data_IF_713183563164
#
_entry.id   IF_713183563164
#
_cell.length_a   1.000
_cell.length_b   1.000
_cell.length_c   1.000
_cell.angle_alpha   90.00
_cell.angle_beta   90.00
_cell.angle_gamma   90.00
#
_symmetry.space_group_name_H-M   'P 1'
#
loop_
_entity.id
_entity.type
_entity.pdbx_description
1 polymer ?
#
# COMPACT_ATOMS: atom_id res chain seq x y z
N UNK A 1 -6.05 42.14 -16.54
CA UNK A 1 -4.23 41.51 -16.75
C UNK A 1 -4.00 41.27 -15.46
N UNK A 2 -4.02 39.89 -15.22
CA UNK A 2 -3.23 39.31 -13.99
C UNK A 2 -2.79 37.81 -14.60
N UNK A 3 -1.57 37.24 -14.79
CA UNK A 3 -1.16 36.43 -15.16
C UNK A 3 -1.31 35.22 -15.03
N UNK A 4 -2.12 34.39 -15.54
CA UNK A 4 -1.84 33.21 -15.07
C UNK A 4 -0.78 32.41 -15.62
N UNK A 5 -0.12 31.85 -14.28
CA UNK A 5 1.13 30.99 -14.69
C UNK A 5 0.44 29.83 -14.41
N UNK A 6 0.23 28.95 -15.44
CA UNK A 6 -0.14 27.14 -15.46
C UNK A 6 1.35 26.57 -15.15
N UNK A 7 1.33 26.21 -14.22
CA UNK A 7 2.30 25.45 -13.74
C UNK A 7 2.20 23.76 -14.52
N UNK A 8 2.21 23.35 -15.19
CA UNK A 8 2.65 22.04 -15.76
C UNK A 8 3.40 21.35 -15.18
N UNK A 9 3.27 20.59 -14.23
CA UNK A 9 4.07 20.17 -12.99
C UNK A 9 3.81 18.32 -13.92
N UNK A 10 5.06 18.21 -14.53
CA UNK A 10 4.98 16.48 -15.61
C UNK A 10 5.03 15.73 -13.92
N UNK A 11 4.29 15.00 -14.25
CA UNK A 11 4.29 13.88 -13.15
C UNK A 11 4.73 12.79 -13.30
N UNK A 12 5.96 12.32 -14.39
CA UNK A 12 7.21 11.96 -14.43
C UNK A 12 8.44 12.27 -13.87
N UNK A 13 8.76 12.44 -12.35
CA UNK A 13 9.63 12.83 -11.91
C UNK A 13 10.82 11.82 -12.30
N UNK A 14 11.62 11.93 -13.27
CA UNK A 14 13.10 11.28 -13.79
C UNK A 14 13.57 11.35 -12.36
N UNK A 15 13.36 10.43 -11.47
CA UNK A 15 14.76 10.22 -9.94
C UNK A 15 15.53 9.36 -10.56
N UNK A 16 16.46 10.52 -10.51
CA UNK A 16 17.77 10.08 -10.63
C UNK A 16 18.27 8.78 -9.93
N UNK A 17 18.25 8.31 -11.02
CA UNK A 17 18.77 6.51 -10.68
C UNK A 17 20.18 7.10 -9.46
N UNK A 18 20.29 6.60 -8.37
CA UNK A 18 21.67 6.80 -7.78
C UNK A 18 22.80 5.75 -7.97
N UNK A 19 23.53 5.82 -8.50
CA UNK A 19 24.34 5.02 -9.17
C UNK A 19 24.96 4.33 -7.92
N UNK A 20 24.27 2.53 -8.54
CA UNK A 20 24.35 1.30 -7.63
C UNK A 20 26.46 1.28 -7.70
N UNK A 21 26.56 1.52 -6.64
CA UNK A 21 27.93 0.66 -6.15
C UNK A 21 28.42 -0.39 -6.41
N UNK A 22 28.38 -0.93 -7.58
CA UNK A 22 28.57 -2.29 -8.72
C UNK A 22 28.73 -1.99 -9.89
N UNK A 23 29.69 -0.93 -10.47
CA UNK A 23 30.30 -1.16 -11.56
C UNK A 23 31.96 -0.79 -11.00
N UNK A 24 32.57 -1.53 -11.12
CA UNK A 24 34.17 -1.21 -11.54
C UNK A 24 34.77 -2.87 -11.49
N UNK A 25 34.92 -3.90 -12.19
CA UNK A 25 35.71 -4.63 -12.22
C UNK A 25 35.84 -4.40 -13.80
N UNK A 26 36.71 -3.88 -14.79
CA UNK A 26 37.14 -3.84 -15.81
C UNK A 26 37.33 -5.32 -17.06
N UNK A 27 36.74 -5.07 -17.90
CA UNK A 27 36.66 -6.08 -19.29
C UNK A 27 38.73 -6.29 -19.10
N UNK A 28 38.97 -7.25 -18.67
CA UNK A 28 40.01 -7.78 -19.70
C UNK A 28 39.77 -8.96 -20.18
N UNK A 29 39.92 -8.89 -21.91
CA UNK A 29 39.45 -9.98 -22.45
C UNK A 29 40.62 -11.48 -22.58
N UNK A 30 40.70 -12.24 -21.65
CA UNK A 30 41.81 -13.63 -21.93
C UNK A 30 40.46 -14.70 -22.17
N UNK A 31 41.00 -15.66 -23.67
CA UNK A 31 40.76 -16.35 -24.01
C UNK A 31 40.95 -17.75 -23.38
N UNK A 32 40.15 -18.39 -23.09
CA UNK A 32 40.83 -20.01 -22.22
C UNK A 32 39.61 -20.81 -21.50
N UNK A 33 38.62 -21.85 -21.96
CA UNK A 33 37.55 -22.34 -21.27
C UNK A 33 38.25 -23.43 -20.26
N UNK A 34 37.80 -23.52 -19.25
CA UNK A 34 38.11 -24.07 -18.28
C UNK A 34 36.27 -24.14 -17.32
N UNK A 35 35.68 -25.65 -17.08
CA UNK A 35 33.77 -25.42 -16.25
C UNK A 35 34.53 -24.33 -15.08
N UNK A 36 33.15 -23.12 -14.97
CA UNK A 36 33.05 -22.29 -14.19
C UNK A 36 31.43 -22.11 -14.06
N UNK A 37 30.72 -23.22 -13.41
CA UNK A 37 29.09 -23.14 -12.87
C UNK A 37 29.32 -21.88 -12.02
N UNK A 38 29.06 -20.67 -12.85
CA UNK A 38 28.73 -19.81 -12.11
C UNK A 38 28.06 -19.33 -10.25
N UNK A 39 29.13 -19.04 -9.91
CA UNK A 39 29.19 -18.10 -8.57
C UNK A 39 28.20 -17.23 -8.35
N UNK A 40 27.71 -16.53 -9.72
CA UNK A 40 26.70 -15.46 -10.07
C UNK A 40 25.41 -15.96 -10.07
N UNK A 41 25.35 -17.24 -10.43
CA UNK A 41 23.67 -18.06 -10.79
C UNK A 41 23.24 -18.67 -9.23
N UNK A 42 24.27 -18.81 -8.26
CA UNK A 42 24.87 -19.33 -6.80
C UNK A 42 24.02 -18.12 -5.86
N UNK A 43 24.33 -16.63 -6.51
CA UNK A 43 24.28 -15.17 -5.67
C UNK A 43 22.91 -15.22 -6.35
N UNK A 44 22.15 -15.37 -7.47
CA UNK A 44 20.94 -14.91 -7.96
C UNK A 44 19.70 -15.96 -7.98
N UNK A 45 20.11 -17.52 -7.43
CA UNK A 45 18.84 -18.46 -6.52
C UNK A 45 18.42 -18.07 -5.49
N UNK A 46 17.01 -16.36 -5.63
CA UNK A 46 16.49 -16.10 -4.90
C UNK A 46 15.89 -17.04 -3.63
N UNK A 47 16.01 -17.80 -3.10
CA UNK A 47 14.78 -18.93 -2.46
C UNK A 47 13.76 -18.27 -1.49
N UNK A 48 13.25 -18.72 -1.27
CA UNK A 48 11.92 -18.35 -0.02
C UNK A 48 13.02 -18.53 1.16
N UNK A 49 12.66 -17.66 2.37
CA UNK A 49 12.87 -17.67 3.50
C UNK A 49 11.68 -18.15 4.65
N UNK A 50 11.73 -19.11 4.95
CA UNK A 50 10.59 -19.38 6.19
C UNK A 50 10.89 -18.87 7.51
N UNK A 51 10.10 -18.93 8.78
CA UNK A 51 9.73 -18.19 10.15
C UNK A 51 10.92 -18.62 10.92
N UNK A 52 11.68 -20.78 10.38
CA UNK A 52 12.72 -21.19 11.14
C UNK A 52 13.70 -20.99 10.62
N UNK A 53 14.00 -20.74 9.48
CA UNK A 53 15.60 -20.02 9.15
C UNK A 53 15.44 -18.47 9.60
N UNK A 54 14.68 -18.16 9.59
CA UNK A 54 14.81 -16.87 10.10
C UNK A 54 15.08 -16.56 11.80
N UNK A 55 14.44 -17.70 12.09
CA UNK A 55 14.86 -17.99 14.12
C UNK A 55 16.50 -18.54 14.09
N UNK A 56 16.99 -18.98 13.18
CA UNK A 56 18.30 -19.71 13.07
C UNK A 56 19.17 -18.30 12.33
N UNK A 57 18.83 -16.88 12.27
CA UNK A 57 19.14 -15.63 11.92
C UNK A 57 19.41 -15.29 10.30
N UNK A 58 18.65 -16.36 9.58
CA UNK A 58 18.73 -16.38 7.94
C UNK A 58 18.20 -14.54 7.98
N UNK A 59 18.48 -13.51 7.01
CA UNK A 59 17.37 -11.96 6.83
C UNK A 59 16.27 -12.64 6.28
N UNK A 60 14.79 -12.21 6.54
CA UNK A 60 13.80 -12.52 6.64
C UNK A 60 13.43 -12.19 5.11
N UNK A 61 14.21 -11.31 4.24
CA UNK A 61 13.84 -11.04 2.77
C UNK A 61 15.13 -12.30 1.97
N UNK A 62 16.27 -12.73 2.39
CA UNK A 62 17.11 -13.67 2.36
C UNK A 62 18.45 -12.74 1.62
N UNK A 63 18.54 -11.81 2.31
CA UNK A 63 19.82 -10.35 2.06
C UNK A 63 21.04 -11.67 2.35
N UNK A 64 22.02 -11.65 1.99
CA UNK A 64 23.33 -13.17 2.17
C UNK A 64 24.33 -11.57 2.81
N UNK A 65 23.92 -11.21 3.73
CA UNK A 65 24.70 -9.96 4.81
C UNK A 65 26.20 -10.62 5.02
N UNK A 66 26.06 -12.06 4.97
CA UNK A 66 27.79 -12.20 5.55
C UNK A 66 28.42 -12.66 3.80
N UNK A 67 27.71 -12.30 2.62
CA UNK A 67 28.60 -12.57 1.77
C UNK A 67 28.98 -11.60 1.07
N UNK A 68 28.33 -10.05 1.63
CA UNK A 68 28.80 -8.87 1.38
C UNK A 68 29.62 -8.20 2.17
N UNK A 69 30.22 -6.87 1.78
CA UNK A 69 31.45 -6.18 2.52
C UNK A 69 30.60 -5.43 3.32
N UNK A 70 29.37 -5.47 4.17
CA UNK A 70 28.80 -4.12 4.76
C UNK A 70 27.74 -5.23 5.56
N UNK A 71 27.57 -4.69 6.43
CA UNK A 71 26.70 -5.50 7.92
C UNK A 71 24.75 -4.58 7.55
N UNK A 72 23.82 -5.49 7.86
CA UNK A 72 23.10 -5.24 7.92
C UNK A 72 22.64 -3.93 8.52
N UNK A 73 22.82 -3.70 9.32
CA UNK A 73 22.91 -2.22 10.49
C UNK A 73 24.08 -1.52 9.95
N UNK A 74 24.94 -1.58 9.25
CA UNK A 74 25.54 -0.30 8.71
C UNK A 74 24.81 0.16 7.43
N UNK A 75 24.07 -0.65 6.86
CA UNK A 75 23.71 -0.53 5.32
C UNK A 75 22.53 0.26 6.31
N UNK A 76 21.58 -0.20 7.19
CA UNK A 76 20.54 0.27 7.86
C UNK A 76 20.99 2.08 8.39
N UNK A 77 21.82 2.16 8.89
CA UNK A 77 22.19 3.68 9.08
C UNK A 77 22.54 4.29 7.64
N UNK A 78 23.18 3.82 6.75
CA UNK A 78 23.36 5.15 5.68
C UNK A 78 22.23 4.56 5.03
N UNK A 79 21.19 4.11 4.66
CA UNK A 79 19.63 4.20 4.33
C UNK A 79 18.84 5.42 5.24
N UNK A 80 19.08 5.28 5.84
CA UNK A 80 18.37 6.46 7.16
C UNK A 80 18.83 7.49 6.79
N UNK A 81 20.13 8.03 6.26
CA UNK A 81 20.82 9.30 6.35
C UNK A 81 20.85 9.39 4.45
N UNK A 82 20.92 8.59 4.12
CA UNK A 82 20.65 9.22 2.65
C UNK A 82 18.78 9.14 1.87
N UNK A 83 18.42 8.75 2.66
CA UNK A 83 16.83 8.57 1.91
C UNK A 83 16.44 9.94 1.66
N UNK A 84 16.11 10.26 0.81
CA UNK A 84 15.14 11.62 0.66
C UNK A 84 13.88 11.13 0.04
N UNK A 85 13.02 12.04 1.33
CA UNK A 85 11.53 12.12 0.62
C UNK A 85 11.24 13.20 -0.28
N UNK A 86 10.25 12.65 -0.93
CA UNK A 86 9.60 13.58 -1.93
C UNK A 86 8.94 14.62 -0.79
N UNK A 87 8.32 15.57 -0.90
CA UNK A 87 7.88 16.89 0.13
C UNK A 87 7.51 17.55 -1.27
N UNK A 88 6.20 17.60 -0.86
CA UNK A 88 5.03 18.41 -1.70
C UNK A 88 5.12 20.05 -0.78
N UNK A 89 4.98 20.23 0.55
CA UNK A 89 5.26 21.49 1.49
C UNK A 89 7.00 21.31 1.57
N UNK A 90 7.60 22.03 1.11
CA UNK A 90 9.20 22.04 1.58
C UNK A 90 9.31 22.29 3.08
N UNK A 91 10.25 20.90 3.86
CA UNK A 91 11.11 20.80 4.76
C UNK A 91 9.39 20.47 5.91
N UNK A 92 8.43 19.96 5.13
CA UNK A 92 7.17 19.59 6.50
C UNK A 92 7.79 18.22 7.51
N UNK A 93 8.62 17.22 6.40
CA UNK A 93 9.35 16.10 7.88
C UNK A 93 10.16 16.74 8.37
N UNK A 94 10.80 18.09 8.15
CA UNK A 94 12.17 18.25 9.41
C UNK A 94 11.35 19.24 10.03
N UNK A 95 10.32 19.87 9.99
CA UNK A 95 9.15 20.54 10.88
C UNK A 95 8.63 19.73 11.91
N UNK A 96 8.10 18.20 11.50
CA UNK A 96 7.71 17.11 12.17
C UNK A 96 8.46 16.92 12.95
N UNK A 97 9.83 16.20 12.49
CA UNK A 97 10.63 16.05 13.63
C UNK A 97 11.82 17.00 14.27
N UNK A 98 11.70 18.17 14.18
CA UNK A 98 11.52 18.85 15.48
C UNK A 98 10.25 18.82 16.40
N UNK A 99 9.27 18.42 16.36
CA UNK A 99 8.34 18.93 17.32
C UNK A 99 7.73 17.60 17.09
N UNK A 100 7.90 16.02 17.22
CA UNK A 100 7.01 14.99 17.33
C UNK A 100 8.35 14.24 17.58
N UNK A 101 8.35 13.42 18.92
CA UNK A 101 8.87 12.05 19.36
C UNK A 101 8.30 10.96 18.65
N UNK A 102 8.94 9.97 18.06
CA UNK A 102 8.87 8.37 18.03
C UNK A 102 8.22 7.95 19.23
N UNK A 103 7.30 7.19 19.32
CA UNK A 103 6.45 6.14 20.17
C UNK A 103 7.53 5.01 20.77
N UNK A 104 7.83 5.05 21.98
CA UNK A 104 8.60 3.61 22.17
C UNK A 104 8.35 2.52 21.67
N UNK A 105 9.21 1.97 21.45
CA UNK A 105 9.07 0.50 20.69
C UNK A 105 9.07 -0.18 21.96
N UNK A 106 8.78 -1.37 21.57
CA UNK A 106 7.96 -2.48 22.69
C UNK A 106 6.80 -3.57 22.42
N UNK A 107 6.06 -3.40 21.54
CA UNK A 107 5.41 -3.83 20.98
C UNK A 107 5.95 -5.27 19.78
N UNK A 108 5.02 -6.41 19.72
CA UNK A 108 5.46 -7.99 19.37
C UNK A 108 4.11 -8.30 19.17
N UNK A 109 3.43 -7.90 18.18
CA UNK A 109 2.17 -8.25 17.56
C UNK A 109 1.74 -9.06 16.92
N UNK A 110 2.75 -8.96 15.56
CA UNK A 110 2.79 -10.01 14.54
C UNK A 110 4.19 -10.56 14.38
N UNK A 111 4.59 -11.89 14.06
CA UNK A 111 5.77 -12.28 14.27
C UNK A 111 5.91 -12.83 12.65
N UNK A 112 7.08 -12.82 12.30
CA UNK A 112 7.67 -13.36 10.77
C UNK A 112 7.26 -14.47 10.52
N UNK A 113 6.37 -14.92 9.56
CA UNK A 113 5.88 -16.66 9.13
C UNK A 113 6.55 -17.13 8.13
N UNK A 114 6.59 -16.07 7.02
CA UNK A 114 6.98 -16.57 5.33
C UNK A 114 7.69 -15.46 4.79
N UNK A 115 8.59 -15.60 3.39
CA UNK A 115 8.59 -14.57 2.65
C UNK A 115 8.60 -15.19 1.29
N UNK A 116 7.72 -15.05 0.27
CA UNK A 116 7.48 -15.65 -0.54
C UNK A 116 8.07 -14.81 -1.83
N UNK A 117 9.14 -15.30 -2.67
CA UNK A 117 10.25 -14.49 -3.29
C UNK A 117 9.84 -14.68 -4.88
N UNK A 118 8.98 -15.70 -5.41
CA UNK A 118 8.16 -16.34 -6.37
C UNK A 118 6.95 -14.92 -6.95
N UNK A 119 6.51 -14.20 -5.53
CA UNK A 119 5.23 -13.29 -5.79
C UNK A 119 6.28 -11.91 -5.40
N UNK A 120 5.80 -11.13 -6.71
CA UNK A 120 6.74 -9.82 -7.17
C UNK A 120 5.67 -8.70 -7.45
N UNK A 121 5.27 -8.57 -6.44
CA UNK A 121 4.04 -6.82 -6.12
C UNK A 121 5.28 -5.82 -6.92
N UNK A 122 4.74 -5.21 -7.66
CA UNK A 122 5.23 -3.67 -8.27
C UNK A 122 4.40 -2.46 -8.34
N UNK A 123 4.87 -1.32 -8.07
CA UNK A 123 4.92 -0.56 -7.72
C UNK A 123 5.08 0.81 -8.83
N UNK A 124 4.04 1.28 -9.49
CA UNK A 124 5.00 2.27 -11.14
C UNK A 124 4.35 3.64 -10.14
N UNK A 125 4.28 3.97 -9.40
CA UNK A 125 3.93 5.40 -8.97
C UNK A 125 4.42 5.76 -7.55
N UNK A 126 5.63 6.59 -7.17
CA UNK A 126 5.80 6.71 -5.72
C UNK A 126 5.23 7.35 -4.70
N UNK A 127 3.48 7.67 -4.95
CA UNK A 127 2.81 8.01 -3.42
C UNK A 127 1.73 6.62 -3.68
N UNK A 128 1.17 5.98 -4.59
CA UNK A 128 0.10 5.11 -4.46
C UNK A 128 0.53 3.63 -3.72
N UNK A 129 -0.02 3.16 -2.55
CA UNK A 129 0.29 2.03 -2.29
C UNK A 129 -1.24 1.09 -2.18
N UNK A 130 -1.93 0.99 -2.47
CA UNK A 130 -3.12 0.30 -2.43
C UNK A 130 -3.06 -0.65 -3.71
N UNK A 131 -2.14 -1.65 -3.51
CA UNK A 131 -1.77 -2.57 -4.63
C UNK A 131 -1.95 -4.24 -4.07
N UNK A 132 -2.11 -4.30 -2.89
CA UNK A 132 -2.15 -5.46 -1.94
C UNK A 132 -3.20 -5.98 -0.94
N UNK A 133 -4.40 -6.91 -1.51
CA UNK A 133 -5.42 -7.21 -0.72
C UNK A 133 -5.56 -8.60 -0.46
N UNK A 134 -5.79 -8.91 1.29
CA UNK A 134 -6.04 -10.34 1.56
C UNK A 134 -7.42 -10.25 1.54
N UNK A 135 -8.01 -11.15 1.41
CA UNK A 135 -9.27 -11.49 1.01
C UNK A 135 -9.59 -12.96 2.39
N UNK A 136 -8.61 -13.70 2.71
CA UNK A 136 -8.51 -14.46 3.31
C UNK A 136 -7.23 -14.50 4.33
N UNK A 137 -7.27 -15.62 5.34
CA UNK A 137 -5.95 -16.10 5.75
C UNK A 137 -4.94 -15.94 4.75
N UNK A 138 -5.44 -16.52 3.41
CA UNK A 138 -4.53 -17.59 3.02
C UNK A 138 -4.20 -16.70 1.70
N UNK A 139 -5.53 -15.97 0.95
CA UNK A 139 -5.63 -15.80 -0.47
C UNK A 139 -5.25 -14.36 -0.42
N UNK A 140 -4.30 -13.80 -1.37
CA UNK A 140 -4.03 -12.89 -1.32
C UNK A 140 -3.95 -11.90 -3.32
N UNK A 141 -4.07 -10.94 -3.04
CA UNK A 141 -4.60 -10.42 -4.62
C UNK A 141 -3.63 -9.01 -4.44
N UNK A 142 -2.60 -9.09 -5.69
CA UNK A 142 -1.83 -7.82 -5.82
C UNK A 142 -1.55 -7.61 -7.21
N UNK A 143 -1.13 -6.30 -7.33
CA UNK A 143 -0.42 -6.09 -9.13
C UNK A 143 0.79 -6.67 -9.03
N UNK A 144 1.18 -7.08 -10.10
CA UNK A 144 2.56 -7.95 -10.43
C UNK A 144 2.84 -7.45 -11.96
N UNK A 145 3.64 -6.08 -12.13
CA UNK A 145 3.47 -6.15 -13.72
C UNK A 145 2.26 -5.37 -13.77
N UNK A 146 1.85 -5.85 -15.17
CA UNK A 146 0.30 -5.63 -15.55
C UNK A 146 -0.76 -6.64 -15.58
N UNK A 147 -0.58 -7.60 -14.32
CA UNK A 147 -1.13 -8.61 -14.08
C UNK A 147 -1.51 -8.58 -12.50
N UNK A 148 -2.75 -8.44 -12.23
CA UNK A 148 -3.42 -8.89 -11.32
C UNK A 148 -3.66 -10.15 -10.46
N UNK A 149 -2.49 -10.72 -9.57
CA UNK A 149 -1.80 -12.20 -9.06
C UNK A 149 -2.85 -12.11 -8.31
N UNK A 150 -3.43 -13.78 -7.95
CA UNK A 150 -4.12 -13.79 -6.75
C UNK A 150 -2.88 -15.25 -6.17
N UNK A 151 -2.41 -15.63 -5.26
CA UNK A 151 -1.62 -15.88 -4.11
C UNK A 151 -2.41 -16.34 -3.35
N UNK A 152 -2.47 -18.09 -3.24
CA UNK A 152 -2.73 -18.43 -1.92
C UNK A 152 -1.18 -19.66 -1.12
N UNK A 153 -1.29 -18.91 0.15
CA UNK A 153 -0.48 -19.25 0.59
C UNK A 153 -0.44 -20.61 1.56
N UNK A 154 -1.58 -21.15 1.87
CA UNK A 154 -1.90 -22.51 1.58
C UNK A 154 -1.43 -23.53 0.59
N UNK A 155 -1.64 -23.13 -0.97
CA UNK A 155 -1.35 -24.06 -1.85
C UNK A 155 -0.09 -23.77 -2.38
N UNK A 156 0.61 -22.32 -2.21
CA UNK A 156 1.66 -22.12 -2.57
C UNK A 156 1.43 -21.40 -4.38
N UNK A 157 0.42 -21.62 -4.25
CA UNK A 157 0.15 -21.06 -6.06
C UNK A 157 -0.08 -19.76 -6.35
N UNK A 158 0.64 -19.53 -7.67
CA UNK A 158 0.62 -18.36 -7.92
C UNK A 158 -0.43 -18.22 -9.03
N UNK A 159 -1.82 -17.43 -9.27
CA UNK A 159 -2.44 -17.89 -10.56
C UNK A 159 -2.45 -16.36 -11.14
N UNK A 160 -2.80 -16.06 -12.21
CA UNK A 160 -3.04 -14.60 -12.84
C UNK A 160 -4.66 -14.83 -13.07
N UNK A 161 -5.27 -13.90 -12.30
CA UNK A 161 -6.69 -13.17 -12.66
C UNK A 161 -7.29 -12.64 -13.95
N UNK A 162 -6.21 -11.56 -14.04
CA UNK A 162 -6.81 -10.48 -14.99
C UNK A 162 -4.89 -9.79 -15.56
N UNK A 163 -5.11 -9.59 -16.93
CA UNK A 163 -3.52 -9.13 -17.59
C UNK A 163 -4.16 -8.13 -18.61
N UNK A 164 -3.81 -7.10 -17.92
CA UNK A 164 -3.68 -5.51 -19.16
C UNK A 164 -2.88 -5.23 -19.97
N UNK A 165 -1.59 -5.81 -20.08
CA UNK A 165 -0.82 -6.10 -20.57
C UNK A 165 -1.28 -6.19 -22.19
N UNK A 166 -2.59 -7.35 -22.25
CA UNK A 166 -3.37 -7.66 -23.30
C UNK A 166 -4.59 -6.65 -23.35
N UNK A 167 -5.79 -6.94 -24.23
CA UNK A 167 -6.39 -6.69 -24.34
C UNK A 167 -7.66 -7.26 -22.99
N UNK A 168 -8.38 -6.72 -22.26
CA UNK A 168 -9.60 -6.34 -21.49
C UNK A 168 -10.24 -5.82 -21.67
N UNK A 169 -11.51 -6.80 -22.25
CA UNK A 169 -13.19 -6.55 -22.38
C UNK A 169 -14.06 -6.94 -21.86
N UNK A 170 -14.91 -6.01 -21.32
CA UNK A 170 -16.38 -6.78 -20.45
C UNK A 170 -17.24 -7.84 -21.62
N UNK A 171 -17.38 -8.83 -20.70
CA UNK A 171 -17.85 -9.74 -21.15
C UNK A 171 -19.46 -9.40 -21.21
N UNK A 172 -20.28 -9.02 -20.38
CA UNK A 172 -21.66 -8.45 -20.16
C UNK A 172 -21.84 -6.79 -20.42
N UNK A 173 -22.86 -6.16 -20.68
CA UNK A 173 -22.86 -5.41 -21.42
C UNK A 173 -24.05 -4.85 -20.14
N UNK A 174 -23.49 -3.71 -19.73
CA UNK A 174 -24.26 -2.63 -19.46
C UNK A 174 -24.04 -1.17 -19.17
N UNK A 175 -24.78 -0.05 -18.95
CA UNK A 175 -25.17 1.00 -19.45
C UNK A 175 -23.89 1.52 -19.23
N UNK A 176 -23.26 2.61 -20.16
CA UNK A 176 -21.57 3.07 -19.66
C UNK A 176 -20.66 2.22 -19.85
N UNK A 177 -20.78 0.97 -20.19
CA UNK A 177 -19.40 -0.22 -20.24
C UNK A 177 -19.05 0.42 -21.53
N UNK A 178 -17.80 0.49 -21.78
CA UNK A 178 -16.64 0.40 -22.91
C UNK A 178 -16.72 -1.07 -23.54
N UNK A 179 -17.54 -1.08 -24.11
CA UNK A 179 -17.59 -2.66 -24.48
C UNK A 179 -16.02 -3.31 -25.60
N UNK A 180 -15.42 -2.08 -26.37
CA UNK A 180 -14.15 -2.24 -26.82
C UNK A 180 -13.10 -2.35 -25.74
N UNK A 181 -13.26 -1.89 -24.28
CA UNK A 181 -12.20 -2.92 -23.83
C UNK A 181 -10.89 -1.51 -23.32
N UNK A 182 -10.22 -2.10 -23.04
CA UNK A 182 -8.65 -1.62 -22.82
C UNK A 182 -7.51 -2.52 -23.24
N UNK A 183 -6.49 -1.52 -23.63
CA UNK A 183 -5.29 -2.60 -24.06
C UNK A 183 -3.81 -1.51 -23.39
N UNK A 184 -3.11 -2.56 -22.70
CA UNK A 184 -1.45 -1.82 -22.38
C UNK A 184 -2.07 -0.76 -21.20
N UNK A 185 -2.85 -1.34 -20.46
CA UNK A 185 -3.47 -0.71 -19.18
C UNK A 185 -2.55 -0.58 -17.80
N UNK A 186 -2.00 0.52 -17.76
CA UNK A 186 -1.34 -0.03 -16.06
C UNK A 186 -2.30 0.62 -15.23
N UNK A 187 -1.97 -0.01 -14.43
CA UNK A 187 -3.38 -0.24 -12.91
C UNK A 187 -2.31 0.85 -12.34
N UNK A 188 -3.56 1.46 -10.84
CA UNK A 188 -2.73 2.36 -10.00
C UNK A 188 -3.04 2.35 -8.77
N UNK A 189 -4.35 1.33 -8.37
CA UNK A 189 -4.87 0.65 -7.39
C UNK A 189 -5.53 -0.28 -7.61
N UNK A 190 -6.08 -1.14 -6.45
CA UNK A 190 -7.49 -2.50 -6.74
C UNK A 190 -7.50 -2.27 -5.71
N UNK A 191 -8.69 -3.18 -4.85
CA UNK A 191 -9.71 -3.51 -4.39
C UNK A 191 -10.49 -4.85 -4.63
N UNK A 192 -10.05 -5.44 -3.45
CA UNK A 192 -11.06 -7.26 -3.50
C UNK A 192 -11.74 -7.33 -1.86
N UNK A 193 -12.95 -7.36 -2.46
CA UNK A 193 -14.09 -7.73 -1.30
C UNK A 193 -14.80 -9.13 -1.52
N UNK A 194 -15.41 -9.60 -0.93
CA UNK A 194 -16.14 -11.35 -1.37
C UNK A 194 -15.66 -11.80 -2.82
N UNK A 195 -16.23 -11.73 -3.66
CA UNK A 195 -16.48 -12.03 -5.27
C UNK A 195 -15.62 -11.24 -5.87
N UNK A 196 -15.83 -9.41 -5.81
CA UNK A 196 -15.52 -8.47 -6.03
C UNK A 196 -14.24 -7.86 -6.29
N UNK A 197 -13.93 -7.83 -7.52
CA UNK A 197 -12.28 -6.85 -7.96
C UNK A 197 -12.53 -5.82 -8.61
N UNK A 198 -12.06 -4.84 -8.13
CA UNK A 198 -12.19 -3.27 -8.99
C UNK A 198 -10.76 -2.89 -9.04
N UNK A 199 -10.28 -2.33 -10.37
CA UNK A 199 -9.08 -2.51 -10.64
C UNK A 199 -9.50 -0.58 -11.31
N UNK A 200 -8.37 0.55 -10.98
CA UNK A 200 -8.13 1.74 -11.13
C UNK A 200 -6.77 1.62 -12.14
N UNK A 201 -6.69 2.59 -13.10
CA UNK A 201 -5.86 2.91 -14.19
C UNK A 201 -5.06 4.37 -13.93
N UNK A 202 -4.16 4.87 -14.47
CA UNK A 202 -3.65 5.68 -14.35
C UNK A 202 -4.58 7.02 -15.35
N UNK A 203 -5.07 6.50 -16.38
CA UNK A 203 -5.95 7.20 -17.00
C UNK A 203 -7.53 7.34 -17.17
N UNK A 204 -7.88 7.00 -16.31
CA UNK A 204 -9.36 6.76 -15.46
C UNK A 204 -9.56 6.04 -16.11
N UNK A 205 -8.87 4.63 -16.34
CA UNK A 205 -10.03 3.16 -16.96
C UNK A 205 -10.38 2.86 -15.36
N UNK A 206 -11.10 1.94 -15.53
CA UNK A 206 -11.88 1.58 -14.16
C UNK A 206 -12.77 -0.05 -14.65
N UNK A 207 -12.04 -1.56 -14.11
CA UNK A 207 -12.48 -2.55 -14.54
C UNK A 207 -12.74 -3.35 -13.24
N UNK A 208 -14.38 -3.62 -13.16
CA UNK A 208 -14.91 -4.55 -12.57
C UNK A 208 -14.90 -5.99 -13.18
N UNK A 209 -14.28 -7.01 -11.81
CA UNK A 209 -14.24 -8.55 -12.17
C UNK A 209 -15.01 -8.78 -10.82
N UNK A 210 -16.12 -9.77 -11.97
CA UNK A 210 -16.89 -11.02 -10.71
C UNK A 210 -15.44 -12.45 -10.38
N UNK A 211 -15.06 -12.22 -9.48
CA UNK A 211 -14.29 -13.26 -9.45
C UNK A 211 -15.04 -15.00 -9.56
N UNK A 212 -16.49 -15.07 -9.21
CA UNK A 212 -16.74 -16.07 -9.37
C UNK A 212 -17.42 -16.58 -10.62
N UNK A 213 -17.06 -15.65 -12.10
CA UNK A 213 -17.81 -15.38 -13.03
C UNK A 213 -16.05 -15.91 -14.37
N UNK A 214 -16.22 -16.13 -15.25
CA UNK A 214 -15.80 -15.70 -16.06
C UNK A 214 -15.55 -14.64 -16.80
N UNK A 215 -14.35 -13.93 -17.32
CA UNK A 215 -14.59 -12.24 -17.64
C UNK A 215 -14.39 -11.19 -17.29
N UNK A 216 -14.45 -10.10 -17.42
CA UNK A 216 -14.68 -8.78 -17.10
C UNK A 216 -15.69 -8.52 -17.34
N UNK A 217 -16.71 -7.81 -15.70
CA UNK A 217 -18.15 -7.76 -15.94
C UNK A 217 -18.38 -6.25 -16.02
N UNK A 218 -17.48 -5.58 -16.12
CA UNK A 218 -17.63 -4.18 -16.55
C UNK A 218 -16.47 -3.39 -16.70
N UNK A 219 -16.58 -2.30 -17.66
CA UNK A 219 -15.47 -1.91 -17.74
C UNK A 219 -15.67 -0.47 -17.94
N UNK A 220 -14.77 0.83 -17.88
CA UNK A 220 -15.52 1.89 -18.31
C UNK A 220 -13.82 3.35 -17.95
N UNK A 221 -14.47 4.32 -18.25
CA UNK A 221 -13.14 5.27 -18.55
C UNK A 221 -14.02 6.54 -17.59
N UNK A 222 -13.60 6.33 -16.12
CA UNK A 222 -13.87 7.62 -15.29
C UNK A 222 -14.16 9.07 -15.86
N UNK A 223 -12.82 9.57 -16.16
CA UNK A 223 -12.55 11.07 -16.44
C UNK A 223 -11.59 10.54 -17.47
N UNK A 224 -11.47 11.94 -18.63
CA UNK A 224 -10.99 11.94 -20.01
C UNK A 224 -10.03 13.01 -19.75
N UNK A 225 -9.62 13.45 -18.85
CA UNK A 225 -8.81 14.55 -18.47
C UNK A 225 -7.36 13.91 -18.39
N UNK A 226 -6.34 14.92 -18.99
CA UNK A 226 -5.07 14.30 -18.26
C UNK A 226 -4.52 14.12 -17.17
N UNK A 227 -5.32 14.56 -15.89
CA UNK A 227 -5.33 13.82 -14.75
C UNK A 227 -5.77 12.70 -14.12
N UNK A 228 -6.37 12.00 -14.81
CA UNK A 228 -7.28 10.88 -14.85
C UNK A 228 -7.06 10.25 -13.82
N UNK A 229 -6.11 9.79 -12.97
CA UNK A 229 -5.94 8.64 -11.97
C UNK A 229 -6.21 8.18 -11.07
N UNK A 230 -6.86 6.94 -10.88
CA UNK A 230 -7.55 6.26 -10.12
C UNK A 230 -6.45 5.83 -8.69
N UNK A 231 -6.82 7.13 -7.21
CA UNK A 231 -5.71 6.84 -6.65
C UNK A 231 -6.09 5.78 -5.71
N UNK A 232 -7.10 5.70 -5.49
CA UNK A 232 -7.85 4.56 -4.46
C UNK A 232 -9.05 4.31 -4.85
N UNK A 233 -9.54 3.03 -4.73
CA UNK A 233 -10.90 2.51 -4.46
C UNK A 233 -11.44 1.86 -3.23
N UNK A 234 -12.23 1.93 -2.62
CA UNK A 234 -12.77 1.08 -1.40
C UNK A 234 -14.05 0.22 -1.79
N UNK A 235 -14.22 -0.59 -1.14
CA UNK A 235 -15.31 -1.74 -1.59
C UNK A 235 -16.21 -1.24 -0.42
N UNK A 236 -17.46 -1.59 -0.46
CA UNK A 236 -18.03 -1.52 0.85
C UNK A 236 -19.54 -2.07 0.53
N UNK A 237 -19.85 -3.01 1.23
CA UNK A 237 -21.55 -2.68 1.60
C UNK A 237 -22.45 -1.29 1.80
N UNK A 238 -23.19 -1.09 1.06
CA UNK A 238 -24.45 0.09 0.94
C UNK A 238 -25.53 -0.50 1.66
N UNK A 239 -26.37 0.92 2.36
CA UNK A 239 -26.75 0.31 3.71
C UNK A 239 -28.47 0.07 2.94
N UNK A 240 -28.69 0.06 1.58
CA UNK A 240 -29.42 -0.73 1.01
C UNK A 240 -29.30 -1.96 0.38
N UNK A 241 -28.65 -2.62 0.97
CA UNK A 241 -28.02 -4.27 0.92
C UNK A 241 -27.29 -4.76 -0.29
N UNK A 242 -26.84 -3.70 -0.96
CA UNK A 242 -25.62 -4.07 -2.24
C UNK A 242 -24.41 -3.50 -1.98
N UNK A 243 -23.71 -4.35 -2.88
CA UNK A 243 -21.97 -3.67 -2.84
C UNK A 243 -21.83 -2.22 -3.82
N UNK A 244 -21.70 -1.58 -3.47
CA UNK A 244 -20.85 -0.27 -3.87
C UNK A 244 -19.26 -0.35 -3.72
N UNK A 245 -18.71 0.36 -4.72
CA UNK A 245 -17.31 0.91 -4.26
C UNK A 245 -17.22 2.29 -4.72
N UNK A 246 -15.91 3.21 -3.99
CA UNK A 246 -15.91 4.48 -4.20
C UNK A 246 -14.65 4.61 -4.73
N UNK A 247 -14.19 5.60 -5.73
CA UNK A 247 -12.82 5.57 -6.59
C UNK A 247 -12.79 7.21 -6.21
N UNK A 248 -11.46 7.52 -5.41
CA UNK A 248 -10.88 8.73 -5.31
C UNK A 248 -9.41 8.29 -6.98
N UNK A 249 -9.92 10.13 -7.18
CA UNK A 249 -9.51 10.16 -8.66
C UNK A 249 -8.45 11.47 -8.40
N UNK A 250 -7.74 11.62 -8.69
CA UNK A 250 -6.59 13.28 -9.09
C UNK A 250 -6.65 14.11 -9.98
N UNK A 251 -8.60 14.07 -10.63
CA UNK A 251 -9.13 14.73 -11.13
C UNK A 251 -10.41 15.68 -10.03
N UNK A 252 -9.62 15.79 -8.64
CA UNK A 252 -10.65 16.25 -7.28
C UNK A 252 -11.74 15.69 -7.42
N UNK A 253 -12.18 14.13 -8.00
CA UNK A 253 -13.35 13.78 -8.08
C UNK A 253 -13.32 12.59 -7.04
N UNK A 254 -14.48 12.50 -6.48
CA UNK A 254 -14.97 11.05 -5.84
C UNK A 254 -16.12 10.50 -6.36
N UNK A 255 -16.19 9.62 -6.57
CA UNK A 255 -17.76 8.69 -7.59
C UNK A 255 -17.25 7.14 -7.05
N UNK A 256 -19.35 7.13 -6.79
CA UNK A 256 -19.64 5.99 -5.83
C UNK A 256 -20.30 4.96 -7.02
N UNK A 257 -20.47 3.95 -7.02
CA UNK A 257 -20.96 2.91 -7.88
C UNK A 257 -21.55 1.98 -7.21
N UNK A 258 -22.39 1.67 -7.94
CA UNK A 258 -23.06 0.61 -7.66
C UNK A 258 -22.67 -0.68 -8.45
N UNK A 259 -22.49 -1.82 -7.42
CA UNK A 259 -21.50 -2.84 -8.41
C UNK A 259 -22.75 -3.84 -8.82
N UNK A 260 -24.13 -3.92 -8.41
CA UNK A 260 -24.88 -4.55 -9.25
C UNK A 260 -25.49 -3.95 -10.59
N UNK A 261 -25.23 -2.66 -10.67
CA UNK A 261 -25.76 -2.29 -12.23
C UNK A 261 -24.37 -1.56 -12.84
N UNK A 262 -24.03 -1.35 -12.15
CA UNK A 262 -22.72 -0.96 -12.56
C UNK A 262 -22.60 0.80 -12.87
N UNK A 263 -23.41 1.25 -12.42
CA UNK A 263 -23.95 2.56 -12.88
C UNK A 263 -23.37 3.58 -11.42
N UNK A 264 -22.96 5.22 -12.00
CA UNK A 264 -22.66 5.82 -10.79
C UNK A 264 -23.97 5.75 -10.20
N UNK A 265 -23.15 6.79 -8.97
CA UNK A 265 -24.33 6.65 -7.80
C UNK A 265 -24.34 8.29 -7.64
N UNK A 266 -22.86 8.68 -7.34
CA UNK A 266 -22.66 9.74 -6.36
C UNK A 266 -21.53 10.12 -7.28
N UNK A 267 -21.05 11.65 -7.23
CA UNK A 267 -20.11 12.19 -7.90
C UNK A 267 -20.21 13.45 -6.65
N UNK A 268 -19.06 13.39 -6.15
CA UNK A 268 -18.45 14.91 -5.33
C UNK A 268 -17.03 15.21 -5.78
N UNK A 269 -16.96 16.58 -5.68
CA UNK A 269 -16.41 17.34 -6.63
C UNK A 269 -15.08 18.30 -5.25
N UNK A 270 -13.86 18.19 -5.42
CA UNK A 270 -13.15 18.94 -4.24
C UNK A 270 -12.23 19.91 -5.17
N UNK A 271 -12.15 20.83 -4.05
CA UNK A 271 -10.68 21.56 -4.78
C UNK A 271 -9.32 21.29 -4.90
N UNK A 272 -8.97 20.14 -4.67
CA UNK A 272 -7.91 19.88 -4.66
C UNK A 272 -8.27 18.34 -5.57
N UNK A 273 -7.16 17.95 -6.13
CA UNK A 273 -6.57 16.27 -6.25
C UNK A 273 -7.08 14.89 -5.26
N UNK A 274 -8.14 14.31 -5.34
CA UNK A 274 -8.54 13.50 -4.05
C UNK A 274 -7.42 12.09 -4.40
N UNK A 275 -6.45 11.83 -3.21
CA UNK A 275 -5.72 10.60 -3.02
C UNK A 275 -6.58 9.96 -1.90
N UNK A 276 -7.40 9.71 -1.36
CA UNK A 276 -7.51 8.17 -0.94
C UNK A 276 -9.39 9.12 0.14
N UNK A 277 -10.19 8.10 -0.11
CA UNK A 277 -11.47 7.67 0.94
C UNK A 277 -11.41 7.11 2.24
N UNK A 278 -11.97 6.76 2.97
CA UNK A 278 -12.01 5.86 3.68
C UNK A 278 -13.75 5.94 4.45
N UNK A 279 -14.16 5.17 4.81
CA UNK A 279 -15.82 5.20 4.65
C UNK A 279 -15.95 4.60 6.87
N UNK A 280 -16.75 5.41 7.31
CA UNK A 280 -17.32 4.63 8.48
C UNK A 280 -17.86 3.66 8.49
N UNK A 281 -17.55 3.02 9.85
CA UNK A 281 -18.41 1.58 9.40
C UNK A 281 -19.84 1.55 9.53
N UNK A 282 -20.46 2.15 10.17
CA UNK A 282 -21.66 2.88 9.58
C UNK A 282 -22.24 3.33 8.55
N UNK A 283 -21.47 3.83 7.87
CA UNK A 283 -21.22 4.33 5.98
C UNK A 283 -21.87 5.62 6.38
N UNK A 284 -21.78 6.47 7.39
CA UNK A 284 -22.71 7.66 7.32
C UNK A 284 -21.37 8.92 7.28
N UNK A 285 -20.03 8.53 7.70
CA UNK A 285 -19.56 9.78 7.78
C UNK A 285 -18.47 8.95 6.35
N UNK A 286 -17.64 9.80 5.93
CA UNK A 286 -16.49 9.68 4.33
C UNK A 286 -15.45 10.65 4.95
N UNK A 287 -14.68 10.37 5.49
CA UNK A 287 -12.95 10.38 5.17
C UNK A 287 -12.31 10.52 3.94
N UNK A 288 -12.41 12.17 3.49
CA UNK A 288 -11.80 12.84 2.31
C UNK A 288 -10.40 13.35 2.66
N UNK A 289 -9.39 12.56 2.09
CA UNK A 289 -8.01 13.02 1.98
C UNK A 289 -6.96 13.35 0.43
N UNK A 290 -6.76 14.38 0.48
CA UNK A 290 -6.01 14.59 -0.88
C UNK A 290 -4.81 15.36 -0.67
N UNK A 291 -4.45 15.95 -1.50
CA UNK A 291 -3.61 17.23 -2.08
C UNK A 291 -3.58 18.88 -1.44
N UNK A 292 -4.04 18.79 -0.23
CA UNK A 292 -4.42 19.63 1.04
C UNK A 292 -3.43 18.92 2.34
N UNK A 293 -3.26 20.23 2.83
CA UNK A 293 -3.00 19.87 4.07
C UNK A 293 -4.22 19.61 5.39
N UNK A 294 -5.56 19.84 5.12
CA UNK A 294 -6.57 19.54 6.10
C UNK A 294 -6.81 18.31 5.46
N UNK A 295 -7.36 17.59 6.41
CA UNK A 295 -8.29 16.31 6.03
C UNK A 295 -9.71 16.71 6.05
N UNK A 296 -10.38 16.06 5.65
CA UNK A 296 -11.98 16.62 5.20
C UNK A 296 -13.06 15.65 5.52
N UNK A 297 -14.12 15.44 6.10
CA UNK A 297 -14.95 14.71 6.98
C UNK A 297 -16.03 15.63 6.57
N UNK A 298 -17.38 14.25 6.08
CA UNK A 298 -18.59 14.71 5.90
C UNK A 298 -19.01 16.02 6.91
N UNK A 299 -18.73 15.86 8.09
CA UNK A 299 -19.19 16.70 9.30
C UNK A 299 -17.88 17.96 9.86
N UNK A 300 -16.84 18.51 9.16
CA UNK A 300 -15.75 19.14 9.69
C UNK A 300 -14.91 19.02 8.76
N UNK A 301 -13.60 19.42 9.33
CA UNK A 301 -12.39 19.43 9.03
C UNK A 301 -11.45 18.91 9.84
N UNK A 302 -10.26 18.42 9.68
CA UNK A 302 -9.23 18.14 10.85
C UNK A 302 -7.85 18.76 10.07
N UNK A 303 -7.11 19.50 11.27
CA UNK A 303 -6.28 20.06 10.69
C UNK A 303 -4.83 19.74 11.35
N UNK A 304 -3.62 20.22 11.02
CA UNK A 304 -2.34 20.54 11.22
C UNK A 304 -1.56 19.13 11.00
N UNK A 305 -1.87 18.61 9.94
CA UNK A 305 -0.77 17.61 9.17
C UNK A 305 0.18 19.15 8.29
N UNK A 306 1.34 18.98 7.59
CA UNK A 306 2.07 19.59 7.69
C UNK A 306 2.26 19.29 5.87
N UNK A 307 2.21 18.63 5.44
CA UNK A 307 1.76 18.20 3.90
C UNK A 307 0.77 17.22 3.50
N UNK A 308 0.60 16.46 2.37
CA UNK A 308 -0.32 15.91 1.66
C UNK A 308 -0.78 14.75 2.25
N UNK A 309 -2.07 14.27 2.33
CA UNK A 309 -2.85 12.69 2.88
C UNK A 309 -2.76 12.08 1.86
N UNK A 310 -2.64 10.39 2.21
CA UNK A 310 -3.00 9.63 0.72
C UNK A 310 -2.94 8.85 1.48
N UNK A 311 -3.91 8.22 2.55
CA UNK A 311 -3.96 7.12 3.40
C UNK A 311 -4.96 7.89 4.38
N UNK A 312 -6.28 6.95 4.58
CA UNK A 312 -7.12 6.97 5.55
C UNK A 312 -7.84 5.81 5.96
N UNK A 313 -8.18 5.67 7.40
CA UNK A 313 -8.86 4.54 7.81
C UNK A 313 -9.75 4.84 9.13
N UNK A 314 -10.47 4.39 9.23
CA UNK A 314 -11.76 4.39 10.23
C UNK A 314 -11.30 2.90 10.92
N UNK A 315 -11.21 2.98 12.26
CA UNK A 315 -11.23 1.78 13.23
C UNK A 315 -12.98 1.99 13.76
N UNK A 316 -13.08 0.29 13.81
CA UNK A 316 -14.72 -0.60 13.74
C UNK A 316 -15.18 -0.35 14.91
N UNK A 317 -15.32 0.67 15.72
CA UNK A 317 -16.11 1.04 16.78
C UNK A 317 -16.81 2.80 15.91
N UNK A 318 -16.13 3.01 15.05
CA UNK A 318 -16.50 4.09 14.00
C UNK A 318 -16.45 5.30 15.26
N UNK A 319 -15.75 5.81 15.98
CA UNK A 319 -15.11 6.77 17.09
C UNK A 319 -14.07 7.47 16.21
N UNK A 320 -13.05 6.75 16.02
CA UNK A 320 -11.71 6.73 15.69
C UNK A 320 -11.34 6.65 14.29
N UNK A 321 -10.83 7.32 13.93
CA UNK A 321 -10.10 7.38 11.92
C UNK A 321 -8.76 7.98 11.91
N UNK A 322 -7.48 7.29 11.53
CA UNK A 322 -6.67 7.94 10.92
C UNK A 322 -6.38 8.64 9.83
N UNK A 323 -5.50 9.25 9.66
CA UNK A 323 -4.73 9.91 8.48
C UNK A 323 -3.29 9.45 8.23
N UNK A 324 -2.87 9.42 7.05
CA UNK A 324 -1.21 9.12 6.93
C UNK A 324 -0.91 9.79 5.82
N UNK A 325 0.44 10.14 5.80
CA UNK A 325 0.50 12.23 5.55
C UNK A 325 2.03 12.15 4.93
N UNK A 326 2.50 13.14 3.83
CA UNK A 326 3.61 13.23 3.14
C UNK A 326 4.45 13.35 4.27
N UNK A 327 4.04 14.27 5.80
CA UNK A 327 4.70 14.77 6.65
C UNK A 327 5.56 13.68 7.76
N UNK A 328 5.57 12.66 7.11
CA UNK A 328 6.02 11.61 7.97
C UNK A 328 4.92 10.89 9.08
N UNK A 329 3.85 11.60 9.46
CA UNK A 329 3.14 11.21 10.31
C UNK A 329 2.23 9.98 9.98
N UNK A 330 1.21 9.23 10.58
CA UNK A 330 0.04 9.33 11.04
C UNK A 330 -0.60 9.98 12.23
N UNK A 331 -1.82 10.05 11.68
CA UNK A 331 -2.55 11.10 13.23
C UNK A 331 -3.70 10.39 13.35
N UNK A 332 -3.79 10.35 14.80
CA UNK A 332 -5.33 9.66 14.96
C UNK A 332 -6.12 10.53 15.54
N UNK A 333 -7.48 10.43 15.35
CA UNK A 333 -8.86 11.33 15.55
C UNK A 333 -9.56 11.14 15.63
N UNK A 334 -10.65 11.55 17.21
CA UNK A 334 -11.78 11.44 17.62
C UNK A 334 -12.90 12.30 17.24
N UNK A 335 -13.89 11.57 16.74
CA UNK A 335 -14.82 12.55 16.36
C UNK A 335 -15.78 13.22 17.32
N UNK A 336 -15.49 13.17 18.28
CA UNK A 336 -15.91 13.79 19.29
C UNK A 336 -15.70 15.14 19.63
N UNK A 337 -13.85 14.96 19.37
CA UNK A 337 -13.32 16.40 19.36
C UNK A 337 -11.95 16.43 18.16
N UNK A 338 -12.88 17.00 16.76
CA UNK A 338 -11.84 17.44 15.54
C UNK A 338 -10.83 18.07 16.03
N UNK A 339 -10.56 19.14 16.51
CA UNK A 339 -9.57 20.32 16.33
C UNK A 339 -8.06 19.68 16.97
N UNK A 340 -8.06 18.22 17.68
CA UNK A 340 -7.27 17.94 17.91
C UNK A 340 -6.79 17.00 17.24
N UNK A 341 -5.26 16.14 17.50
CA UNK A 341 -5.73 14.38 16.78
C UNK A 341 -5.22 14.13 18.71
N UNK A 342 -6.21 12.63 18.76
CA UNK A 342 -5.53 12.13 20.04
C UNK A 342 -4.12 11.56 20.12
N UNK A 343 -3.17 10.91 18.98
CA UNK A 343 -2.28 10.76 18.86
C UNK A 343 -1.65 11.09 17.80
N UNK A 344 -0.54 11.54 17.47
CA UNK A 344 0.39 11.40 16.21
C UNK A 344 2.08 10.30 16.40
N UNK A 345 1.97 9.56 15.43
CA UNK A 345 2.35 8.79 15.27
C UNK A 345 3.64 8.68 14.02
N UNK A 346 4.45 9.61 14.46
CA UNK A 346 5.72 10.28 13.90
C UNK A 346 6.36 8.53 12.90
N UNK A 347 6.77 8.00 11.69
CA UNK A 347 7.53 7.08 11.14
C UNK A 347 8.56 7.09 11.42
N UNK A 348 9.87 6.19 11.12
CA UNK A 348 10.84 6.19 10.92
C UNK A 348 12.00 7.55 9.80
N UNK A 349 11.27 7.32 8.53
CA UNK A 349 12.26 7.49 7.46
C UNK A 349 11.14 8.13 6.48
N UNK A 350 10.24 7.62 6.07
CA UNK A 350 9.34 7.75 4.56
C UNK A 350 7.87 8.18 4.88
N UNK A 351 7.21 8.97 4.09
CA UNK A 351 5.65 9.19 4.26
C UNK A 351 5.26 8.03 4.79
N UNK A 352 4.24 8.30 5.29
CA UNK A 352 2.84 7.40 5.74
C UNK A 352 1.87 7.29 4.42
N UNK A 353 2.08 6.05 3.47
CA UNK A 353 1.14 5.32 2.65
C UNK A 353 0.13 4.98 2.62
N UNK A 354 0.29 4.04 3.95
CA UNK A 354 -0.92 3.08 3.88
C UNK A 354 -1.62 2.82 5.64
N UNK A 355 -2.70 2.96 5.78
CA UNK A 355 -3.13 2.67 7.09
C UNK A 355 -4.22 2.12 7.02
N UNK A 356 -4.25 0.84 8.34
CA UNK A 356 -5.39 -0.09 8.84
C UNK A 356 -5.58 -0.04 10.11
N UNK A 357 -6.78 -0.23 10.57
CA UNK A 357 -6.91 -0.77 11.48
C UNK A 357 -7.70 -2.47 11.43
N UNK A 358 -7.20 -3.18 12.16
CA UNK A 358 -7.41 -4.76 12.48
C UNK A 358 -8.88 -4.76 12.56
N UNK A 359 -9.39 -5.59 11.86
CA UNK A 359 -11.06 -5.90 11.97
C UNK A 359 -11.64 -5.80 13.29
N UNK A 360 -11.43 -6.44 14.87
CA UNK A 360 -11.31 -6.54 15.80
C UNK A 360 -10.96 -4.98 16.46
N UNK A 361 -10.31 -3.97 15.92
CA UNK A 361 -10.09 -2.41 16.35
C UNK A 361 -8.57 -2.74 17.49
N UNK A 362 -7.89 -3.95 17.83
CA UNK A 362 -6.86 -4.05 18.73
C UNK A 362 -5.99 -3.24 17.83
N UNK A 363 -5.74 -3.27 16.70
CA UNK A 363 -3.81 -2.53 16.26
C UNK A 363 -4.74 -1.70 15.28
N UNK A 364 -3.60 -0.66 15.35
CA UNK A 364 -3.34 0.47 13.93
C UNK A 364 -2.09 0.13 13.15
N UNK A 365 -2.27 -0.52 11.59
CA UNK A 365 -1.20 -0.76 11.05
C UNK A 365 -0.71 0.29 10.06
N UNK A 366 0.54 0.84 10.80
CA UNK A 366 1.12 2.37 9.40
C UNK A 366 2.29 1.75 8.65
N UNK A 367 2.23 1.85 7.44
CA UNK A 367 3.16 1.63 6.61
C UNK A 367 3.51 2.96 5.93
N UNK A 368 5.18 2.76 5.85
CA UNK A 368 5.77 4.17 5.53
C UNK A 368 5.99 3.85 3.69
N UNK A 369 6.78 5.14 2.95
CA UNK A 369 6.19 4.47 1.49
C UNK A 369 7.75 2.85 1.31
N UNK A 370 8.45 3.16 2.15
CA UNK A 370 9.71 2.25 1.86
C UNK A 370 10.15 1.44 3.16
N UNK A 371 10.43 0.20 3.59
CA UNK A 371 11.42 0.01 4.74
C UNK A 371 10.44 -0.52 6.28
N UNK A 372 9.94 0.41 6.38
CA UNK A 372 8.69 0.27 7.82
C UNK A 372 7.09 -0.03 7.48
N UNK A 373 7.17 -0.78 8.28
CA UNK A 373 5.49 -0.97 8.59
C UNK A 373 5.52 -0.85 10.28
N UNK A 374 4.39 0.20 10.68
CA UNK A 374 4.66 0.01 12.58
C UNK A 374 3.37 -0.81 12.62
N UNK A 375 3.23 -1.17 13.98
CA UNK A 375 2.21 -2.09 14.79
C UNK A 375 1.52 -0.95 15.81
N UNK A 376 0.66 -0.68 16.51
CA UNK A 376 0.47 0.38 17.53
C UNK A 376 -0.65 -0.38 17.61
N UNK A 377 -1.26 -0.53 19.43
CA UNK A 377 -2.36 -0.86 20.15
C UNK A 377 -2.79 -0.35 20.47
N UNK A 378 -4.18 0.06 19.72
CA UNK A 378 -5.67 1.08 20.16
C UNK A 378 -5.66 0.82 21.61
N UNK A 379 -5.96 0.17 22.23
CA UNK A 379 -6.03 -0.01 23.86
C UNK A 379 -5.24 0.63 24.74
N UNK A 380 -3.74 0.42 23.78
CA UNK A 380 -2.65 1.24 24.86
C UNK A 380 -2.59 2.78 24.42
N UNK A 381 -3.29 3.56 24.02
CA UNK A 381 -3.71 4.35 23.51
C UNK A 381 -2.49 4.92 22.51
N UNK A 382 -2.47 3.85 21.41
CA UNK A 382 -0.91 4.15 20.92
C UNK A 382 0.30 4.35 21.06
N UNK A 383 0.72 4.07 22.08
CA UNK A 383 2.00 4.51 23.19
C UNK A 383 2.86 3.08 22.88
N UNK A 384 2.29 1.98 22.37
CA UNK A 384 3.14 0.87 22.04
C UNK A 384 3.13 0.45 20.95
N UNK A 385 4.74 0.72 20.09
CA UNK A 385 4.62 0.23 18.99
C UNK A 385 5.50 -0.99 19.13
N UNK A 386 5.10 -1.80 17.57
CA UNK A 386 6.04 -2.87 17.30
C UNK A 386 6.69 -2.21 15.76
N UNK A 387 7.68 -2.42 15.49
CA UNK A 387 8.10 -1.86 13.77
C UNK A 387 8.75 -3.46 13.64
N UNK A 388 8.60 -3.34 12.61
CA UNK A 388 8.57 -4.08 11.06
C UNK A 388 9.92 -3.37 9.96
N UNK A 389 10.61 -3.91 9.93
CA UNK A 389 11.74 -2.97 9.59
C UNK A 389 12.25 -3.89 8.53
N UNK A 390 12.41 -3.80 6.89
CA UNK A 390 13.43 -4.44 5.34
C UNK A 390 13.49 -3.23 4.83
N UNK A 391 14.02 -3.80 3.55
CA UNK A 391 14.48 -2.65 2.79
C UNK A 391 13.76 -2.44 1.40
N UNK A 392 13.23 -1.59 1.20
CA UNK A 392 12.35 -1.60 -0.46
C UNK A 392 11.17 -0.66 -0.32
N UNK A 393 10.62 -0.63 -1.28
CA UNK A 393 9.36 0.22 -1.21
C UNK A 393 7.79 -0.95 -0.98
N UNK A 394 7.19 -0.35 -0.41
CA UNK A 394 6.38 -1.23 0.27
C UNK A 394 4.99 -0.76 -0.62
N UNK A 395 4.56 -1.48 -1.65
CA UNK A 395 3.78 -1.37 -2.74
C UNK A 395 2.31 -1.53 -1.68
N UNK A 396 1.85 -2.22 -0.70
CA UNK A 396 1.01 -2.37 0.41
C UNK A 396 0.84 -3.09 1.49
N UNK A 397 0.11 -2.73 2.34
CA UNK A 397 -0.16 -3.61 3.23
C UNK A 397 -1.85 -4.26 3.43
N UNK A 398 -1.79 -5.50 3.86
CA UNK A 398 -2.99 -5.77 4.23
C UNK A 398 -2.86 -7.06 5.10
N UNK A 399 -4.33 -6.82 5.87
CA UNK A 399 -4.50 -7.79 6.73
C UNK A 399 -5.54 -8.31 6.66
N UNK A 400 -5.63 -9.42 6.97
CA UNK A 400 -6.57 -10.84 6.74
C UNK A 400 -7.93 -10.24 7.28
N UNK A 401 -9.26 -10.64 6.69
CA UNK A 401 -10.18 -10.07 7.42
C UNK A 401 -10.58 -10.61 8.41
N UNK A 402 -9.86 -11.88 9.01
CA UNK A 402 -9.97 -12.42 10.54
C UNK A 402 -8.57 -11.60 11.84
N UNK A 403 -7.69 -11.07 11.17
CA UNK A 403 -6.86 -10.47 11.76
C UNK A 403 -5.51 -11.23 12.09
N UNK A 404 -5.71 -12.75 11.51
CA UNK A 404 -4.48 -13.69 11.79
C UNK A 404 -3.39 -13.37 11.33
N UNK A 405 -3.58 -12.69 10.03
CA UNK A 405 -2.02 -12.67 8.98
C UNK A 405 -1.99 -10.94 8.58
N UNK A 406 -1.08 -10.53 8.59
CA UNK A 406 -1.04 -9.04 7.91
C UNK A 406 0.01 -9.89 6.91
N UNK A 407 -0.03 -9.27 5.54
CA UNK A 407 1.17 -9.25 4.77
C UNK A 407 1.40 -7.88 4.04
N UNK A 408 2.59 -7.60 3.24
CA UNK A 408 3.74 -6.40 3.20
C UNK A 408 3.95 -6.78 1.89
N UNK A 409 3.40 -6.23 0.54
CA UNK A 409 4.19 -6.48 -0.28
C UNK A 409 5.01 -5.38 -0.80
N UNK A 410 6.39 -5.93 -0.90
CA UNK A 410 7.60 -5.17 -1.00
C UNK A 410 8.23 -5.69 -2.86
N UNK A 411 8.47 -4.27 -3.22
CA UNK A 411 8.83 -3.93 -4.63
C UNK A 411 10.34 -3.24 -4.10
N UNK A 412 10.93 -4.38 -4.85
CA UNK A 412 12.52 -4.32 -5.04
C UNK A 412 13.36 -4.96 -6.26
N UNK A 413 14.10 -4.14 -6.66
CA UNK A 413 14.87 -4.76 -8.24
C UNK A 413 15.43 -6.39 -7.89
N UNK A 414 15.45 -6.63 -6.75
CA UNK A 414 16.35 -7.72 -6.45
C UNK A 414 15.53 -8.61 -5.38
N UNK A 415 15.28 -7.76 -4.06
CA UNK A 415 13.82 -8.28 -3.59
C UNK A 415 12.67 -8.58 -3.00
N UNK A 416 12.07 -7.63 -4.42
CA UNK A 416 10.85 -7.87 -4.77
C UNK A 416 10.31 -9.38 -4.03
N UNK A 417 9.08 -9.38 -3.38
CA UNK A 417 8.57 -10.39 -2.69
C UNK A 417 7.49 -10.28 -1.95
N UNK A 418 6.07 -10.77 -1.49
CA UNK A 418 5.27 -10.92 -0.14
C UNK A 418 5.82 -11.30 0.72
N UNK A 419 5.96 -10.67 2.19
CA UNK A 419 6.02 -11.36 3.23
C UNK A 419 4.50 -11.32 3.76
N UNK A 420 4.47 -12.38 4.32
CA UNK A 420 3.53 -12.73 5.82
C UNK A 420 4.38 -12.81 7.10
N UNK A 421 3.53 -12.05 7.93
CA UNK A 421 3.37 -12.09 9.36
C UNK A 421 2.33 -12.52 10.23
N UNK A 422 2.45 -13.59 10.83
CA UNK A 422 1.11 -13.54 12.21
C UNK A 422 1.04 -13.42 12.98
N UNK A 423 -0.07 -13.04 13.61
CA UNK A 423 -0.78 -12.74 14.65
C UNK A 423 0.01 -13.54 15.82
N UNK A 424 0.31 -13.22 16.73
CA UNK A 424 1.36 -13.82 18.45
C UNK A 424 -0.24 -13.85 19.20
N UNK A 425 -0.54 -14.89 19.12
CA UNK A 425 -1.59 -14.94 20.34
C UNK A 425 -1.01 -15.44 21.63
N UNK A 426 -1.49 -14.52 22.47
CA UNK A 426 -0.70 -15.02 24.05
C UNK A 426 -1.56 -16.01 24.74
N UNK A 427 -1.39 -17.00 24.77
CA UNK A 427 -2.40 -17.87 25.21
C UNK A 427 -1.73 -17.75 26.69
N UNK A 428 -2.75 -17.45 27.34
CA UNK A 428 -2.41 -16.53 29.21
C UNK A 428 -2.08 -18.20 30.01
N UNK A 429 -3.05 -18.99 29.49
CA UNK A 429 -2.99 -19.84 30.29
C UNK A 429 -1.75 -21.55 30.08
N UNK A 430 -1.28 -21.29 28.41
CA UNK A 430 -0.65 -22.08 27.98
C UNK A 430 1.15 -21.42 28.48
N UNK A 431 1.17 -19.84 28.37
CA UNK A 431 2.07 -19.58 28.81
C UNK A 431 2.66 -19.21 30.02
N UNK A 432 1.98 -19.61 30.99
CA UNK A 432 2.28 -19.96 32.32
C UNK A 432 2.46 -21.37 32.80
N UNK A 433 2.25 -22.12 32.04
CA UNK A 433 2.75 -23.54 32.66
C UNK A 433 4.77 -23.46 32.16
N UNK A 434 5.17 -22.56 31.17
CA UNK A 434 6.97 -22.56 31.04
C UNK A 434 7.50 -21.93 32.33
#
# INVERSE_FOLDING_TARGET
MRHNVSEQIDYMAEDAEMPDFVDDVGDEENDGGDQNYNDYDMLTKVTDTSSAQARTGKDIQGIPWDRLNITRESYRRTRLQQYRNYENIPLSGDAVDKKCKQKPKGGNYYEFFHNSRAVKPMVLHFQLRNLVWATSKHDVYLMSNYSIMHWSSLSQNLTEILNFSGHVAPTEKHAGSILEGFTQTQISTLAVSDDFLVAGGFQGELACKRLDKPGVSFCTRITYEDNAITNAIEIYDALSGGMHFMASNNDCGVREYDMDAFQLVNHFCFPWPVNHTSLSPDRKLITVVGDHLDGLLTVGTVEGHLDYSFASAWHPDGRIFATGNQDKTCRVWDLRNLSNPVSVLKGNMGAVRSVRFSSNGQFLVVAESADFVHVYNTKLNYEKRQEIDFFGEISGVSLSPDDETLYVGLWDRTYASLLQFNKRNKYGYLDSFV
#
